data_IF_281049976363
#
_entry.id   IF_281049976363
#
_cell.length_a   1.000
_cell.length_b   1.000
_cell.length_c   1.000
_cell.angle_alpha   90.00
_cell.angle_beta   90.00
_cell.angle_gamma   90.00
#
_symmetry.space_group_name_H-M   'P 1'
#
loop_
_entity.id
_entity.type
_entity.pdbx_description
1 polymer ?
#
# COMPACT_ATOMS: atom_id res chain seq x y z
N UNK A 1 -45.31 29.31 -38.46
CA UNK A 1 -43.86 28.99 -38.11
C UNK A 1 -42.73 28.04 -38.99
N UNK A 2 -41.93 28.60 -39.62
CA UNK A 2 -41.24 28.42 -40.77
C UNK A 2 -40.54 26.48 -40.30
N UNK A 3 -41.03 25.77 -41.41
CA UNK A 3 -40.43 24.89 -41.21
C UNK A 3 -38.94 24.41 -41.62
N UNK A 4 -38.04 25.41 -42.08
CA UNK A 4 -36.86 25.56 -42.04
C UNK A 4 -36.08 25.75 -40.90
N UNK A 5 -36.78 26.55 -39.65
CA UNK A 5 -36.00 26.78 -38.49
C UNK A 5 -36.13 25.49 -37.75
N UNK A 6 -37.20 24.54 -37.73
CA UNK A 6 -37.63 23.47 -37.30
C UNK A 6 -36.43 22.19 -37.22
N UNK A 7 -36.19 22.67 -38.45
CA UNK A 7 -34.75 21.06 -39.28
C UNK A 7 -33.53 21.73 -38.97
N UNK A 8 -33.32 23.21 -38.81
CA UNK A 8 -31.85 23.45 -37.93
C UNK A 8 -31.83 23.44 -36.63
N UNK A 9 -32.82 23.20 -35.79
CA UNK A 9 -33.01 22.70 -34.35
C UNK A 9 -32.57 21.31 -34.25
N UNK A 10 -33.39 20.57 -35.22
CA UNK A 10 -32.83 19.64 -34.63
C UNK A 10 -31.46 18.76 -35.33
N UNK A 11 -30.89 19.13 -36.35
CA UNK A 11 -29.67 19.13 -36.64
C UNK A 11 -28.64 19.65 -35.32
N UNK A 12 -29.32 21.06 -34.59
CA UNK A 12 -27.87 21.41 -33.77
C UNK A 12 -28.41 20.36 -32.27
N UNK A 13 -29.45 19.44 -32.00
CA UNK A 13 -29.87 18.49 -31.24
C UNK A 13 -28.60 17.37 -31.66
N UNK A 14 -28.78 17.07 -32.62
CA UNK A 14 -27.64 16.08 -33.13
C UNK A 14 -26.56 16.05 -32.81
N UNK A 15 -25.69 16.90 -32.98
CA UNK A 15 -24.60 17.05 -32.73
C UNK A 15 -23.88 17.20 -31.26
N UNK A 16 -24.68 16.93 -30.50
CA UNK A 16 -24.52 17.04 -28.96
C UNK A 16 -24.03 16.19 -28.05
N UNK A 17 -24.21 14.80 -28.34
CA UNK A 17 -23.75 13.69 -27.95
C UNK A 17 -22.46 12.76 -28.82
N UNK A 18 -21.61 13.62 -28.57
CA UNK A 18 -20.27 12.79 -28.61
C UNK A 18 -20.03 12.25 -27.42
N UNK A 19 -20.35 11.39 -26.79
CA UNK A 19 -19.75 10.84 -26.24
C UNK A 19 -18.37 10.49 -26.31
N UNK A 20 -17.75 11.16 -25.13
CA UNK A 20 -16.24 10.94 -25.37
C UNK A 20 -16.06 9.95 -24.34
N UNK A 21 -15.73 9.08 -24.75
CA UNK A 21 -15.32 7.68 -24.14
C UNK A 21 -13.51 8.14 -23.95
N UNK A 22 -13.35 8.51 -22.35
CA UNK A 22 -12.01 9.14 -21.96
C UNK A 22 -11.01 7.48 -22.62
N UNK A 23 -9.96 8.31 -23.87
CA UNK A 23 -9.60 7.35 -24.19
C UNK A 23 -8.38 7.31 -23.25
N UNK A 24 -8.18 5.86 -23.01
CA UNK A 24 -7.36 4.98 -22.21
C UNK A 24 -6.20 5.39 -22.09
N UNK A 25 -5.18 5.66 -21.05
CA UNK A 25 -4.15 6.25 -20.78
C UNK A 25 -3.33 4.79 -20.61
N UNK A 26 -1.95 5.06 -20.94
CA UNK A 26 -1.06 4.07 -20.92
C UNK A 26 -1.27 3.32 -19.19
N UNK A 27 -1.71 3.90 -17.92
CA UNK A 27 -1.88 3.07 -16.87
C UNK A 27 -2.86 2.83 -16.49
N UNK A 28 -4.17 2.97 -17.48
CA UNK A 28 -5.35 1.80 -17.72
C UNK A 28 -5.19 1.07 -18.13
N UNK A 29 -3.77 0.11 -19.06
CA UNK A 29 -3.63 -1.29 -19.26
C UNK A 29 -2.88 -1.92 -18.00
N UNK A 30 -2.07 -1.34 -17.18
CA UNK A 30 -1.38 -1.75 -16.35
C UNK A 30 -2.07 -3.03 -15.50
N UNK A 31 -1.90 -4.42 -15.38
CA UNK A 31 -2.23 -5.35 -14.29
C UNK A 31 -1.51 -5.50 -13.79
N UNK A 32 -1.45 -4.95 -12.01
CA UNK A 32 -0.52 -5.14 -10.81
C UNK A 32 -0.20 -6.58 -10.86
N UNK A 33 -1.59 -7.28 -11.23
CA UNK A 33 -1.27 -9.16 -10.46
C UNK A 33 -1.14 -10.06 -11.57
N UNK A 34 -0.72 -8.96 -12.81
CA UNK A 34 -0.27 -10.52 -13.20
C UNK A 34 1.53 -10.38 -12.99
N UNK A 35 1.76 -12.06 -13.39
CA UNK A 35 2.68 -12.27 -12.64
C UNK A 35 2.82 -12.61 -11.63
N UNK A 36 1.66 -12.51 -10.38
CA UNK A 36 1.32 -13.26 -9.39
C UNK A 36 0.78 -14.43 -8.99
N UNK A 37 0.48 -15.75 -9.93
CA UNK A 37 -0.15 -16.32 -10.20
C UNK A 37 1.49 -17.62 -10.07
N UNK A 38 1.58 -17.53 -8.68
CA UNK A 38 3.48 -18.25 -8.45
C UNK A 38 2.92 -19.69 -7.71
N UNK A 39 3.92 -20.38 -7.73
CA UNK A 39 4.54 -21.75 -7.38
C UNK A 39 5.71 -21.59 -6.98
N UNK A 40 6.25 -21.86 -5.25
CA UNK A 40 7.70 -22.57 -4.90
C UNK A 40 8.55 -23.41 -5.72
N UNK A 41 7.64 -24.61 -6.16
CA UNK A 41 8.38 -24.97 -7.07
C UNK A 41 8.41 -25.18 -9.06
N UNK A 42 7.94 -23.85 -8.95
CA UNK A 42 7.83 -23.61 -10.50
C UNK A 42 9.21 -22.53 -10.94
N UNK A 43 9.16 -21.45 -10.16
CA UNK A 43 10.20 -20.07 -9.30
C UNK A 43 9.70 -19.26 -11.07
N UNK A 44 8.47 -19.24 -11.12
CA UNK A 44 7.75 -18.60 -11.98
C UNK A 44 6.65 -17.36 -11.29
N UNK A 45 5.84 -16.31 -12.11
CA UNK A 45 5.39 -15.25 -11.84
C UNK A 45 5.80 -14.90 -10.27
N UNK A 46 6.12 -15.26 -9.90
CA UNK A 46 7.21 -14.35 -8.64
C UNK A 46 7.25 -12.84 -7.67
N UNK A 47 6.05 -12.17 -8.46
CA UNK A 47 5.40 -11.17 -8.06
C UNK A 47 4.41 -11.14 -7.02
N UNK A 48 4.12 -9.83 -6.93
CA UNK A 48 3.05 -9.23 -5.86
C UNK A 48 2.40 -8.14 -6.46
N UNK A 49 0.84 -7.35 -5.99
CA UNK A 49 0.06 -6.28 -6.54
C UNK A 49 1.19 -4.98 -5.97
N UNK A 50 2.03 -4.11 -6.24
CA UNK A 50 2.42 -2.90 -5.54
C UNK A 50 2.05 -1.93 -5.81
N UNK A 51 1.10 -1.58 -4.80
CA UNK A 51 0.60 -0.33 -5.15
C UNK A 51 1.71 0.88 -4.30
N UNK A 52 1.85 1.72 -5.48
CA UNK A 52 3.47 2.67 -4.92
C UNK A 52 3.21 3.20 -6.52
N UNK A 53 4.13 4.54 -6.00
CA UNK A 53 4.60 5.32 -6.91
C UNK A 53 5.35 4.85 -7.31
N UNK A 54 5.97 5.01 -9.00
CA UNK A 54 7.16 5.00 -9.37
C UNK A 54 8.55 5.33 -8.46
N UNK A 55 9.51 4.18 -8.24
CA UNK A 55 10.66 3.95 -7.43
C UNK A 55 10.13 4.40 -6.00
N UNK A 56 9.01 4.26 -5.47
CA UNK A 56 8.13 5.20 -4.22
C UNK A 56 9.19 4.43 -3.27
N UNK A 57 9.19 4.96 -2.01
CA UNK A 57 9.97 4.54 -0.66
C UNK A 57 9.39 3.43 -0.40
N UNK A 58 7.60 3.23 0.04
CA UNK A 58 7.05 2.16 0.35
C UNK A 58 6.09 1.16 -0.99
N UNK A 59 6.06 0.66 -0.85
CA UNK A 59 5.18 -0.77 -1.38
C UNK A 59 3.72 -1.37 -0.12
N UNK A 60 3.01 -1.00 -0.82
CA UNK A 60 1.91 -1.78 -0.20
C UNK A 60 0.86 -2.95 -1.20
N UNK A 61 0.82 -3.85 -0.36
CA UNK A 61 0.30 -4.71 -0.81
C UNK A 61 -1.12 -5.59 0.06
N UNK A 62 -2.39 -6.37 -0.66
CA UNK A 62 -2.82 -7.35 -0.03
C UNK A 62 -1.84 -8.10 0.53
N UNK A 63 -2.29 -8.59 1.69
CA UNK A 63 -0.78 -10.08 1.85
C UNK A 63 -1.83 -11.85 2.55
N UNK A 64 -1.56 -12.26 1.45
CA UNK A 64 -2.30 -13.79 1.24
C UNK A 64 -1.71 -14.57 1.89
N UNK A 65 0.10 -14.64 1.45
CA UNK A 65 1.05 -15.18 2.58
C UNK A 65 0.98 -15.22 4.33
N UNK A 66 1.43 -15.94 5.06
CA UNK A 66 1.97 -15.72 6.43
C UNK A 66 3.30 -14.65 6.66
N UNK A 67 3.45 -14.41 7.45
CA UNK A 67 4.70 -13.54 7.86
C UNK A 67 6.07 -14.27 8.30
N UNK A 68 6.63 -13.67 6.98
CA UNK A 68 8.18 -14.41 7.06
C UNK A 68 7.86 -15.40 5.40
N UNK A 69 7.02 -15.71 4.98
CA UNK A 69 6.61 -16.17 3.45
C UNK A 69 7.13 -15.31 2.83
N UNK A 70 7.85 -16.16 1.82
CA UNK A 70 8.91 -15.11 0.25
C UNK A 70 7.14 -14.82 -0.58
N UNK A 71 6.93 -15.74 -0.63
CA UNK A 71 5.56 -15.75 -1.40
C UNK A 71 4.22 -15.01 -0.51
N UNK A 72 4.49 -13.21 -0.35
CA UNK A 72 3.57 -12.77 0.56
C UNK A 72 2.34 -12.35 0.05
N UNK A 73 2.27 -12.83 -1.43
CA UNK A 73 0.41 -13.18 -2.18
C UNK A 73 0.83 -13.29 -3.29
N UNK A 74 -0.38 -14.73 -3.58
CA UNK A 74 -0.38 -15.74 -4.38
C UNK A 74 -1.43 -15.70 -4.78
N UNK A 75 -2.09 -15.25 -6.84
CA UNK A 75 -3.14 -15.08 -7.33
C UNK A 75 -4.32 -15.85 -6.71
N UNK A 76 -3.66 -17.85 -6.58
CA UNK A 76 -4.57 -19.00 -6.43
C UNK A 76 -5.09 -18.63 -5.14
N UNK A 77 -4.69 -17.81 -3.73
CA UNK A 77 -4.99 -17.71 -2.94
C UNK A 77 -6.58 -17.22 -2.69
N UNK A 78 -7.36 -17.42 -1.64
CA UNK A 78 -8.48 -16.78 -1.55
C UNK A 78 -8.83 -16.59 -0.04
N UNK A 79 -8.00 -16.02 0.65
CA UNK A 79 -7.42 -15.10 2.07
C UNK A 79 -6.98 -14.26 2.12
N UNK A 80 -7.47 -12.98 2.52
CA UNK A 80 -6.75 -11.95 2.74
C UNK A 80 -6.17 -11.71 4.35
N UNK A 81 -5.08 -11.91 4.90
CA UNK A 81 -4.80 -11.90 6.10
C UNK A 81 -4.03 -10.25 6.71
N UNK A 82 -3.85 -9.34 6.24
CA UNK A 82 -3.79 -8.36 6.13
C UNK A 82 -3.68 -7.24 5.13
N UNK A 83 -3.11 -5.66 5.06
CA UNK A 83 -2.29 -4.47 3.68
C UNK A 83 -1.15 -4.70 4.72
N UNK A 84 -0.24 -5.28 3.85
CA UNK A 84 0.87 -5.42 4.26
C UNK A 84 2.36 -4.06 3.62
N UNK A 85 2.90 -2.83 4.27
CA UNK A 85 4.00 -2.63 3.47
C UNK A 85 5.16 -3.36 3.81
N UNK A 86 5.71 -3.05 2.24
CA UNK A 86 6.64 -4.27 1.62
C UNK A 86 8.11 -3.33 1.64
N UNK A 87 9.21 -4.32 1.63
CA UNK A 87 10.38 -3.26 0.62
C UNK A 87 10.94 -4.75 -0.12
N UNK A 88 10.36 -5.96 -0.62
CA UNK A 88 10.39 -7.13 -0.86
C UNK A 88 10.92 -6.85 -2.49
N UNK A 89 12.46 -7.02 -2.71
CA UNK A 89 12.54 -6.93 -4.15
C UNK A 89 12.07 -8.35 -4.70
N UNK A 90 12.13 -9.68 -4.60
CA UNK A 90 11.84 -10.14 -4.77
C UNK A 90 11.70 -12.01 -3.87
N UNK A 91 10.62 -13.13 -3.86
CA UNK A 91 10.36 -13.97 -3.04
C UNK A 91 12.07 -14.91 -2.35
N UNK A 92 13.33 -14.41 -3.28
CA UNK A 92 14.17 -14.99 -2.99
C UNK A 92 14.98 -14.45 -2.04
N UNK A 93 14.94 -12.93 -2.26
CA UNK A 93 14.96 -11.96 -1.25
C UNK A 93 14.18 -11.62 -0.51
N UNK A 94 14.76 -11.70 1.19
CA UNK A 94 13.76 -11.56 2.07
C UNK A 94 13.11 -10.13 2.47
N UNK A 95 11.76 -10.10 2.85
CA UNK A 95 11.44 -8.55 3.14
C UNK A 95 11.95 -7.60 4.32
N UNK A 96 11.96 -6.60 4.64
CA UNK A 96 12.46 -5.46 5.70
C UNK A 96 11.66 -4.63 6.24
N UNK A 97 11.65 -4.41 7.28
CA UNK A 97 11.22 -2.70 7.22
C UNK A 97 8.94 -3.24 7.64
N UNK A 98 8.64 -4.18 7.03
CA UNK A 98 7.37 -4.78 7.16
C UNK A 98 6.69 -4.50 8.33
N UNK A 99 5.49 -3.98 8.20
CA UNK A 99 4.21 -4.13 8.99
C UNK A 99 3.32 -4.39 8.63
N UNK A 100 2.04 -4.84 9.07
CA UNK A 100 0.64 -5.02 8.37
C UNK A 100 -0.60 -4.26 8.74
N UNK A 101 -1.98 -4.25 8.14
CA UNK A 101 -2.85 -3.38 8.86
C UNK A 101 -4.11 -4.56 8.03
N UNK A 102 -4.50 -4.56 9.28
CA UNK A 102 -5.96 -5.25 9.26
C UNK A 102 -7.49 -5.15 9.76
N UNK A 103 -8.17 -4.36 8.83
CA UNK A 103 -9.46 -4.16 9.22
C UNK A 103 -10.08 -5.55 9.74
N UNK A 104 -11.63 -5.20 10.55
CA UNK A 104 -12.18 -6.37 11.11
C UNK A 104 -13.67 -6.39 11.52
N UNK A 105 -14.55 -7.01 11.82
CA UNK A 105 -15.94 -6.47 12.46
C UNK A 105 -16.00 -8.04 12.86
N UNK A 106 -16.75 -8.03 14.68
CA UNK A 106 -17.46 -9.18 14.74
C UNK A 106 -16.56 -9.33 16.19
N UNK A 107 -15.69 -10.34 16.12
CA UNK A 107 -14.90 -11.06 17.34
C UNK A 107 -13.38 -10.37 16.78
N UNK A 108 -12.90 -9.62 17.47
CA UNK A 108 -11.09 -9.56 17.53
C UNK A 108 -10.41 -11.11 17.57
N UNK A 109 -9.76 -10.54 16.27
CA UNK A 109 -8.78 -11.87 16.04
C UNK A 109 -7.27 -11.23 15.89
N UNK A 110 -6.09 -11.69 16.42
CA UNK A 110 -5.10 -11.20 16.48
C UNK A 110 -4.16 -12.18 15.69
N UNK A 111 -4.39 -13.13 15.69
CA UNK A 111 -3.58 -14.41 15.09
C UNK A 111 -3.65 -14.42 13.82
N UNK A 112 -2.36 -14.50 12.71
CA UNK A 112 -2.45 -14.33 11.00
C UNK A 112 -3.74 -15.39 10.25
N UNK A 113 -3.93 -16.56 10.85
CA UNK A 113 -5.11 -17.38 10.20
C UNK A 113 -6.47 -17.15 10.83
N UNK A 114 -6.46 -16.82 11.77
CA UNK A 114 -7.54 -16.61 12.51
C UNK A 114 -8.42 -15.25 11.87
N UNK A 115 -7.72 -14.01 11.76
CA UNK A 115 -8.04 -13.03 11.41
C UNK A 115 -8.29 -13.12 9.58
N UNK A 116 -7.52 -13.84 9.29
CA UNK A 116 -7.19 -13.88 7.49
C UNK A 116 -9.82 -13.63 6.86
N UNK A 117 -9.61 -12.50 6.30
CA UNK A 117 -10.63 -12.75 5.76
C UNK A 117 -11.09 -13.66 3.93
N UNK A 118 -11.40 -14.13 3.40
CA UNK A 118 -12.38 -14.35 2.36
C UNK A 118 -12.18 -13.47 1.60
N UNK A 119 -11.85 -13.28 0.16
CA UNK A 119 -11.84 -12.57 -0.57
C UNK A 119 -12.29 -13.02 -2.37
N UNK A 120 -13.00 -12.06 -3.20
CA UNK A 120 -12.90 -12.59 -4.70
C UNK A 120 -12.25 -11.34 -5.77
N UNK A 121 -11.37 -12.29 -6.58
CA UNK A 121 -10.82 -11.21 -7.49
C UNK A 121 -12.01 -10.57 -8.35
N UNK A 122 -13.03 -10.90 -7.94
CA UNK A 122 -14.25 -10.42 -9.04
C UNK A 122 -14.69 -9.14 -8.09
N UNK A 123 -14.34 -8.81 -7.10
CA UNK A 123 -14.33 -7.56 -6.06
C UNK A 123 -13.35 -7.09 -5.79
N UNK A 124 -12.00 -7.23 -6.59
CA UNK A 124 -10.79 -6.92 -5.71
C UNK A 124 -10.62 -5.96 -6.86
N UNK A 125 -10.01 -4.74 -6.88
CA UNK A 125 -9.50 -3.76 -7.76
C UNK A 125 -7.99 -3.65 -7.72
N UNK A 126 -7.44 -4.10 -8.64
CA UNK A 126 -5.50 -3.38 -8.23
C UNK A 126 -4.90 -2.54 -9.41
N UNK A 127 -5.25 -1.36 -9.02
CA UNK A 127 -3.79 -0.42 -9.78
C UNK A 127 -2.48 -0.38 -9.76
N UNK A 128 -1.84 0.85 -9.87
CA UNK A 128 -0.47 0.94 -9.35
C UNK A 128 -0.88 2.07 -8.39
N UNK A 129 -1.82 2.77 -8.54
CA UNK A 129 -1.84 4.17 -7.34
C UNK A 129 -3.24 3.65 -6.55
N UNK A 130 -3.71 2.42 -6.61
CA UNK A 130 -5.12 2.46 -6.06
C UNK A 130 -5.27 0.96 -5.77
N UNK A 131 -5.49 0.54 -4.74
CA UNK A 131 -6.35 -0.96 -4.22
C UNK A 131 -7.45 -0.93 -3.27
N UNK A 132 -8.65 -1.45 -4.06
CA UNK A 132 -9.88 -2.01 -2.34
C UNK A 132 -9.89 -3.44 -3.53
N UNK A 133 -10.78 -3.89 -1.77
CA UNK A 133 -11.14 -4.97 -1.88
C UNK A 133 -12.55 -4.80 -0.70
N UNK A 134 -13.67 -6.23 -1.04
CA UNK A 134 -14.56 -6.85 -0.29
C UNK A 134 -14.11 -7.61 0.63
N UNK A 135 -13.62 -7.76 2.19
CA UNK A 135 -13.50 -8.43 2.85
C UNK A 135 -14.71 -9.19 3.69
N UNK A 136 -15.26 -10.41 2.69
CA UNK A 136 -16.29 -11.06 2.92
C UNK A 136 -16.82 -11.59 4.51
N UNK A 137 -15.43 -12.01 5.41
CA UNK A 137 -15.84 -12.31 6.69
C UNK A 137 -16.23 -11.45 7.38
N UNK A 138 -15.76 -10.29 7.05
CA UNK A 138 -16.14 -8.56 8.10
C UNK A 138 -17.32 -8.17 7.20
N UNK A 139 -17.59 -8.12 6.31
CA UNK A 139 -18.82 -7.60 5.53
C UNK A 139 -18.48 -5.98 5.35
N UNK A 140 -16.98 -5.54 4.67
CA UNK A 140 -16.25 -4.60 4.96
C UNK A 140 -15.92 -4.39 3.44
N UNK A 141 -15.40 -2.94 3.58
CA UNK A 141 -14.63 -2.56 1.90
C UNK A 141 -13.16 -2.08 2.79
N UNK A 142 -11.79 -2.66 2.03
CA UNK A 142 -10.75 -1.93 2.47
C UNK A 142 -10.50 -1.11 1.14
N UNK A 143 -9.73 0.31 1.24
CA UNK A 143 -9.29 0.71 0.07
C UNK A 143 -8.08 1.39 0.46
N UNK A 144 -6.98 1.37 -0.72
CA UNK A 144 -5.50 1.82 -0.19
C UNK A 144 -5.34 3.14 -1.52
N UNK A 145 -4.94 3.60 -1.16
CA UNK A 145 -3.71 5.02 -2.49
C UNK A 145 -2.52 5.35 -1.84
N UNK A 146 -1.20 5.06 -2.33
CA UNK A 146 0.20 5.23 -1.90
C UNK A 146 0.27 6.45 -2.47
N UNK A 147 1.84 7.40 -1.69
CA UNK A 147 2.22 8.52 -1.65
C UNK A 147 3.63 7.70 -2.11
N UNK A 148 4.84 8.81 -2.18
CA UNK A 148 6.36 8.37 -1.81
C UNK A 148 6.49 7.39 -0.71
N UNK A 149 6.38 7.80 0.58
CA UNK A 149 6.45 7.30 1.61
C UNK A 149 5.18 7.32 2.63
N UNK A 150 4.21 7.37 2.25
CA UNK A 150 2.85 7.08 2.83
C UNK A 150 1.58 6.62 2.35
N UNK A 151 0.78 6.10 3.07
CA UNK A 151 -0.57 5.51 2.54
C UNK A 151 -1.67 5.97 3.16
N UNK A 152 -2.69 6.22 2.48
CA UNK A 152 -4.33 6.85 2.71
C UNK A 152 -5.03 5.47 2.74
N UNK A 153 -5.88 5.26 4.02
CA UNK A 153 -6.47 3.87 3.91
C UNK A 153 -8.07 4.34 4.18
N UNK A 154 -8.81 3.66 3.32
CA UNK A 154 -10.25 4.07 3.85
C UNK A 154 -10.64 2.49 4.56
N UNK A 155 -11.55 2.26 5.59
CA UNK A 155 -12.41 1.26 5.82
C UNK A 155 -13.84 1.58 5.49
N UNK A 156 -14.44 1.09 4.79
CA UNK A 156 -15.96 0.93 4.85
C UNK A 156 -16.65 -0.25 5.70
N UNK A 157 -17.21 0.11 6.85
CA UNK A 157 -17.78 -0.87 7.93
C UNK A 157 -18.97 -0.98 7.48
N UNK A 158 -20.08 -2.14 7.81
CA UNK A 158 -20.91 -1.89 8.52
C UNK A 158 -21.44 -1.75 9.47
N UNK A 159 -22.95 -1.59 10.47
CA UNK A 159 -23.49 -0.95 11.07
C UNK A 159 -22.51 -2.23 12.66
N UNK A 160 -22.10 -1.87 13.32
CA UNK A 160 -21.98 -2.63 14.55
C UNK A 160 -20.78 -1.75 15.62
N UNK A 161 -20.99 -2.20 16.80
CA UNK A 161 -20.47 -1.66 18.05
C UNK A 161 -18.56 -2.51 18.39
N UNK A 162 -18.59 -3.37 17.21
CA UNK A 162 -17.44 -4.26 17.17
C UNK A 162 -16.19 -4.14 15.83
N UNK A 163 -16.32 -2.62 15.00
CA UNK A 163 -15.47 -2.70 14.30
C UNK A 163 -13.84 -2.41 14.54
N UNK A 164 -12.50 -3.48 14.56
CA UNK A 164 -11.59 -3.22 14.85
C UNK A 164 -10.51 -3.04 13.85
N UNK A 165 -9.51 -2.66 14.00
CA UNK A 165 -8.24 -2.98 12.89
C UNK A 165 -7.29 -2.95 13.60
N UNK A 166 -6.54 -3.94 13.08
CA UNK A 166 -5.77 -5.06 14.25
C UNK A 166 -4.00 -4.39 13.42
N UNK A 167 -3.02 -3.91 14.09
CA UNK A 167 -1.84 -3.37 13.29
C UNK A 167 -0.96 -4.83 14.02
N UNK A 168 0.12 -5.14 13.18
CA UNK A 168 1.04 -6.11 13.21
C UNK A 168 2.61 -5.53 12.63
N UNK A 169 3.16 -5.45 14.32
CA UNK A 169 4.28 -5.45 13.87
C UNK A 169 5.64 -6.08 13.30
N UNK A 170 5.31 -7.22 13.13
CA UNK A 170 5.43 -8.71 13.04
C UNK A 170 6.62 -8.91 13.59
N UNK A 171 7.47 -9.87 14.18
CA UNK A 171 8.77 -10.72 14.81
C UNK A 171 9.62 -10.38 14.62
N UNK A 172 11.00 -10.84 15.47
CA UNK A 172 12.02 -10.28 15.41
C UNK A 172 12.82 -8.94 15.69
N UNK A 173 12.12 -8.10 16.52
CA UNK A 173 12.24 -7.02 17.31
C UNK A 173 10.77 -6.18 16.94
N UNK A 174 9.88 -5.47 17.87
CA UNK A 174 9.08 -4.94 17.12
C UNK A 174 8.68 -3.85 18.25
N UNK A 175 8.08 -2.72 18.30
CA UNK A 175 7.38 -1.75 19.51
C UNK A 175 6.28 -1.13 18.98
N UNK A 176 5.25 -0.73 19.87
CA UNK A 176 3.92 0.12 19.31
C UNK A 176 3.59 0.93 20.69
N UNK A 177 2.99 1.92 20.40
CA UNK A 177 2.46 2.67 21.09
C UNK A 177 0.78 2.97 20.74
N UNK A 178 -0.04 2.86 21.64
CA UNK A 178 -1.25 3.58 21.36
C UNK A 178 -1.14 4.87 21.86
N UNK A 179 -1.87 5.88 21.49
CA UNK A 179 -1.92 7.58 22.03
C UNK A 179 -3.32 8.01 21.78
N UNK A 180 -4.57 7.46 22.24
CA UNK A 180 -6.02 7.38 21.96
C UNK A 180 -6.44 8.59 22.07
N UNK A 181 -5.33 9.82 22.56
CA UNK A 181 -5.93 10.96 22.77
C UNK A 181 -5.60 11.79 21.55
N UNK A 182 -4.83 11.54 20.49
CA UNK A 182 -3.96 11.50 19.44
C UNK A 182 -5.06 10.80 18.35
N UNK A 183 -5.80 9.55 18.59
CA UNK A 183 -6.08 8.78 17.37
C UNK A 183 -5.33 8.25 16.70
N UNK A 184 -3.84 7.72 17.24
CA UNK A 184 -2.70 7.47 16.69
C UNK A 184 -1.87 6.38 17.04
N UNK A 185 -1.37 5.74 16.36
CA UNK A 185 -0.79 4.32 16.92
C UNK A 185 1.21 5.09 16.20
N UNK A 186 1.73 4.62 17.01
CA UNK A 186 3.79 4.57 16.52
C UNK A 186 3.90 3.74 16.89
N UNK A 187 5.39 3.41 16.09
CA UNK A 187 5.70 1.79 16.38
C UNK A 187 6.94 1.82 15.27
N UNK A 188 7.67 0.77 15.84
CA UNK A 188 8.76 0.27 14.82
C UNK A 188 9.04 -1.31 14.50
N UNK A 189 9.21 -1.88 13.34
CA UNK A 189 10.19 -2.93 13.36
C UNK A 189 11.53 -3.14 12.76
N UNK A 190 12.12 -3.65 13.14
CA UNK A 190 13.37 -4.10 13.22
C UNK A 190 14.06 -5.61 12.03
N UNK A 191 12.56 -6.05 11.58
CA UNK A 191 12.57 -6.99 11.01
C UNK A 191 13.42 -6.93 10.08
N UNK A 192 14.50 -7.64 9.72
CA UNK A 192 15.43 -7.73 8.76
C UNK A 192 15.54 -8.98 8.04
N UNK A 193 16.35 -8.46 6.78
CA UNK A 193 17.08 -10.27 6.08
C UNK A 193 18.61 -10.58 6.67
N UNK A 194 18.79 -9.43 7.67
CA UNK A 194 20.35 -9.42 8.01
C UNK A 194 21.18 -8.71 7.31
N UNK A 195 22.59 -8.54 7.53
CA UNK A 195 23.40 -7.39 7.12
C UNK A 195 23.41 -6.03 7.27
N UNK A 196 22.55 -5.62 8.16
CA UNK A 196 22.11 -3.86 8.30
C UNK A 196 22.51 -4.15 9.30
N UNK A 197 22.99 -2.75 10.49
CA UNK A 197 23.53 -2.25 11.38
C UNK A 197 22.29 -2.46 12.29
N UNK A 198 23.29 -2.98 13.98
CA UNK A 198 22.02 -2.86 14.73
C UNK A 198 20.68 -2.34 15.23
N UNK A 199 21.15 -0.82 14.95
CA UNK A 199 20.29 0.43 15.26
C UNK A 199 19.55 0.46 13.87
N UNK A 200 18.63 -0.50 12.86
CA UNK A 200 17.70 -0.61 11.55
C UNK A 200 16.53 -0.57 12.52
N UNK A 201 16.10 0.41 11.75
CA UNK A 201 14.51 0.36 12.33
C UNK A 201 13.58 0.81 10.89
N UNK A 202 12.57 0.37 10.68
CA UNK A 202 11.87 1.12 9.98
C UNK A 202 10.03 1.40 11.29
N UNK A 203 10.10 2.85 11.49
CA UNK A 203 9.67 3.99 12.15
C UNK A 203 7.84 3.71 11.82
N UNK A 204 6.93 3.78 11.87
CA UNK A 204 5.42 3.83 11.56
C UNK A 204 4.63 4.77 12.49
N UNK A 205 3.79 5.52 12.07
CA UNK A 205 3.30 6.50 12.52
C UNK A 205 1.75 6.48 11.83
N UNK A 206 0.76 5.94 12.39
CA UNK A 206 -1.00 5.53 11.78
C UNK A 206 -1.72 6.45 12.52
N UNK A 207 -2.46 7.41 12.22
CA UNK A 207 -3.46 8.36 12.58
C UNK A 207 -4.75 8.13 11.93
N UNK A 208 -5.82 8.35 12.86
CA UNK A 208 -7.12 7.34 12.77
C UNK A 208 -8.06 9.15 12.46
N UNK A 209 -9.03 8.95 11.77
CA UNK A 209 -9.40 10.10 11.81
C UNK A 209 -11.48 10.46 12.80
N UNK A 210 -11.25 8.88 13.66
CA UNK A 210 -12.26 9.04 14.93
C UNK A 210 -11.44 7.87 15.89
N UNK A 211 -12.16 8.60 17.10
CA UNK A 211 -11.92 8.61 18.57
C UNK A 211 -11.49 6.57 18.81
N UNK A 212 -10.71 6.43 19.33
CA UNK A 212 -10.58 4.71 19.79
C UNK A 212 -11.81 4.63 20.81
N UNK A 213 -12.64 3.66 20.31
CA UNK A 213 -13.65 3.15 21.29
C UNK A 213 -13.31 1.67 22.38
N UNK A 214 -12.38 1.29 21.74
CA UNK A 214 -11.44 0.18 22.44
C UNK A 214 -9.71 0.58 21.36
N UNK A 215 -8.84 0.01 22.67
CA UNK A 215 -7.45 -0.03 22.33
C UNK A 215 -6.90 -1.09 23.26
N UNK A 216 -6.29 -1.40 22.47
CA UNK A 216 -5.06 -2.71 23.38
C UNK A 216 -3.78 -2.90 22.74
N UNK A 217 -2.41 -3.03 23.35
CA UNK A 217 -1.22 -3.60 22.61
C UNK A 217 -1.27 -5.09 22.91
N UNK A 218 -0.98 -5.91 22.28
CA UNK A 218 -0.76 -7.64 22.02
C UNK A 218 0.72 -7.79 22.15
N UNK A 219 1.19 -8.96 22.47
CA UNK A 219 2.15 -9.71 22.53
C UNK A 219 2.29 -11.21 21.99
N UNK A 220 2.50 -11.59 20.98
CA UNK A 220 2.78 -12.90 20.62
C UNK A 220 1.53 -13.74 20.73
N UNK A 221 0.42 -12.32 19.90
CA UNK A 221 -1.24 -13.07 19.92
C UNK A 221 -1.89 -12.66 20.95
N UNK A 222 -1.30 -12.64 21.97
CA UNK A 222 -2.31 -12.02 23.55
C UNK A 222 -2.23 -10.91 23.60
N UNK A 223 -3.77 -10.54 24.03
CA UNK A 223 -3.70 -8.75 24.40
C UNK A 223 -3.15 -8.75 25.75
N UNK A 224 -2.69 -7.67 25.97
CA UNK A 224 -1.89 -6.86 27.52
C UNK A 224 -3.15 -5.92 27.52
N UNK A 225 -3.48 -6.09 28.73
CA UNK A 225 -4.82 -5.18 29.20
C UNK A 225 -3.95 -4.14 30.26
N UNK A 226 -3.14 -3.89 30.77
CA UNK A 226 -2.63 -2.50 31.66
C UNK A 226 -1.77 -1.95 31.15
N UNK A 227 -1.38 -1.86 29.82
CA UNK A 227 -0.37 -1.01 28.79
C UNK A 227 -0.84 -0.18 28.00
N UNK A 228 -0.53 0.53 26.90
CA UNK A 228 -0.82 0.96 26.05
C UNK A 228 0.47 0.95 24.88
N UNK A 229 1.44 0.70 25.55
CA UNK A 229 2.84 0.64 25.02
C UNK A 229 3.70 -0.31 25.39
N UNK A 230 4.31 -0.96 24.25
CA UNK A 230 4.91 -2.24 24.24
C UNK A 230 6.04 -2.82 23.65
N UNK A 231 7.14 -3.02 23.87
CA UNK A 231 8.22 -3.66 23.37
C UNK A 231 8.59 -5.40 23.19
N UNK A 232 8.70 -6.34 22.60
CA UNK A 232 9.20 -7.51 22.76
C UNK A 232 9.39 -8.25 21.19
N UNK A 233 9.71 -9.14 21.09
CA UNK A 233 9.53 -9.70 19.87
C UNK A 233 8.89 -9.86 18.63
N UNK A 234 7.70 -10.13 19.16
CA UNK A 234 6.76 -9.85 18.21
C UNK A 234 5.26 -9.25 18.95
N UNK A 235 4.72 -7.78 18.65
CA UNK A 235 4.06 -6.88 19.14
C UNK A 235 3.15 -6.14 17.93
N UNK A 236 2.15 -6.07 18.41
CA UNK A 236 1.31 -4.92 17.68
C UNK A 236 -0.30 -4.23 18.69
N UNK A 237 -1.01 -3.90 18.16
CA UNK A 237 -2.21 -2.99 18.54
C UNK A 237 -3.55 -3.22 17.95
N UNK A 238 -4.14 -3.22 18.72
CA UNK A 238 -5.72 -3.63 18.15
C UNK A 238 -6.63 -2.27 18.30
N UNK A 239 -6.88 -1.52 17.91
CA UNK A 239 -8.13 -0.71 18.02
C UNK A 239 -9.68 -0.70 17.76
N UNK A 240 -10.39 -0.22 18.69
CA UNK A 240 -12.08 -0.33 17.78
C UNK A 240 -12.65 0.96 18.06
N UNK A 241 -13.68 0.48 16.81
CA UNK A 241 -14.44 1.73 16.58
C UNK A 241 -15.99 1.41 16.77
N UNK A 242 -16.79 2.19 16.63
CA UNK A 242 -18.48 1.78 17.19
C UNK A 242 -18.69 2.64 15.42
N UNK A 243 -19.72 1.71 14.33
CA UNK A 243 -19.89 2.43 13.45
C UNK A 243 -21.37 2.21 12.43
N UNK A 244 -21.77 3.09 12.26
CA UNK A 244 -23.13 2.85 11.52
C UNK A 244 -22.79 2.29 9.91
N UNK A 245 -23.70 1.81 9.49
CA UNK A 245 -23.76 0.99 7.74
C UNK A 245 -23.51 1.71 7.15
N UNK A 246 -22.21 1.47 6.44
CA UNK A 246 -21.67 2.26 5.62
C UNK A 246 -20.57 2.96 5.79
N UNK A 247 -20.25 3.62 7.22
CA UNK A 247 -19.59 4.73 7.87
C UNK A 247 -18.37 4.00 6.94
N UNK A 248 -16.99 5.28 6.60
CA UNK A 248 -16.05 5.29 6.88
C UNK A 248 -14.67 5.36 8.05
N UNK A 249 -13.94 4.79 8.27
CA UNK A 249 -13.03 5.39 9.42
C UNK A 249 -11.63 5.63 8.05
N UNK A 250 -10.80 6.37 8.83
CA UNK A 250 -9.63 6.24 7.55
C UNK A 250 -8.57 6.88 8.48
N UNK A 251 -7.36 6.09 7.89
CA UNK A 251 -6.31 6.45 8.08
C UNK A 251 -5.16 6.72 7.58
N UNK A 252 -4.33 7.58 8.02
CA UNK A 252 -3.03 7.77 7.13
C UNK A 252 -1.89 7.21 7.70
N UNK A 253 -1.23 7.12 6.73
CA UNK A 253 0.42 5.87 7.18
C UNK A 253 1.35 6.24 6.91
N UNK A 254 2.58 6.95 7.45
CA UNK A 254 3.77 7.09 7.17
C UNK A 254 4.85 6.07 8.12
N UNK A 255 6.05 5.94 6.77
CA UNK A 255 7.15 5.13 8.06
C UNK A 255 8.78 6.46 7.47
N UNK A 256 9.32 5.66 8.38
CA UNK A 256 10.57 6.20 8.24
C UNK A 256 11.75 5.10 8.60
N UNK A 257 12.64 4.91 7.92
CA UNK A 257 14.25 4.27 8.52
C UNK A 257 15.62 5.43 8.98
N UNK A 258 14.85 6.57 9.38
CA UNK A 258 15.76 7.83 10.24
C UNK A 258 14.99 7.62 11.67
N UNK A 259 13.86 7.93 12.10
CA UNK A 259 13.06 8.01 13.59
C UNK A 259 11.54 8.56 13.30
N UNK A 260 11.02 8.07 14.61
CA UNK A 260 9.40 8.45 14.77
C UNK A 260 8.97 9.74 14.46
N UNK A 261 10.31 10.88 14.85
CA UNK A 261 9.95 12.16 14.16
C UNK A 261 9.65 12.40 12.58
N UNK A 262 10.50 11.72 12.01
CA UNK A 262 10.62 11.57 10.91
C UNK A 262 9.28 10.77 10.27
N UNK A 263 8.94 10.37 10.52
CA UNK A 263 7.70 9.09 9.99
C UNK A 263 6.80 10.30 9.80
N UNK A 264 5.91 10.65 11.33
CA UNK A 264 5.42 12.41 11.56
C UNK A 264 5.73 13.36 10.33
N UNK A 265 7.12 13.27 10.65
CA UNK A 265 7.18 14.35 9.10
C UNK A 265 6.97 14.08 7.86
N UNK A 266 7.16 13.43 7.19
CA UNK A 266 6.94 12.51 5.89
C UNK A 266 5.24 12.27 5.97
N UNK A 267 4.00 12.16 7.11
CA UNK A 267 2.81 12.35 6.87
C UNK A 267 2.08 13.51 6.16
N UNK A 268 3.11 14.36 6.00
CA UNK A 268 3.03 15.56 5.52
C UNK A 268 2.59 15.56 3.83
N UNK A 269 2.86 14.75 3.32
CA UNK A 269 2.80 14.24 1.96
C UNK A 269 1.01 14.08 1.54
N UNK A 270 0.68 13.55 2.42
CA UNK A 270 -0.97 13.12 2.20
C UNK A 270 -1.46 14.77 2.44
N UNK A 271 -0.91 15.54 3.16
CA UNK A 271 -2.09 17.06 3.68
C UNK A 271 -3.26 16.95 3.47
N UNK A 272 -3.95 17.17 2.95
CA UNK A 272 -5.47 17.41 3.09
C UNK A 272 -5.90 16.48 2.39
N UNK A 273 -5.53 15.93 1.32
CA UNK A 273 -6.67 15.43 0.53
C UNK A 273 -7.19 13.71 0.87
N UNK A 274 -8.24 13.90 0.36
CA UNK A 274 -8.51 12.31 0.84
C UNK A 274 -7.98 11.15 0.11
N UNK A 275 -8.47 10.41 -0.19
CA UNK A 275 -7.99 8.77 -0.44
C UNK A 275 -8.30 9.10 -2.44
N UNK A 276 -9.46 9.55 -2.62
CA UNK A 276 -9.75 9.99 -4.41
C UNK A 276 -8.72 11.08 -5.06
N UNK A 277 -8.50 11.48 -4.01
CA UNK A 277 -7.42 12.64 -4.67
C UNK A 277 -6.33 12.05 -4.80
N UNK A 278 -5.92 11.76 -3.51
CA UNK A 278 -4.36 10.65 -4.01
C UNK A 278 -4.15 10.03 -4.73
N UNK A 279 -5.33 9.04 -5.61
CA UNK A 279 -5.23 8.32 -6.29
C UNK A 279 -5.27 9.27 -7.44
N UNK A 280 -6.10 9.69 -7.89
CA UNK A 280 -6.01 10.89 -8.79
C UNK A 280 -4.81 11.28 -9.40
N UNK A 281 -3.65 11.86 -7.93
CA UNK A 281 -2.62 12.42 -8.24
C UNK A 281 -1.51 11.18 -8.66
N UNK A 282 -1.66 9.62 -8.07
CA UNK A 282 -0.67 8.92 -8.19
C UNK A 282 -1.02 8.35 -9.96
N UNK A 283 -2.46 8.05 -10.22
CA UNK A 283 -2.51 7.99 -11.73
C UNK A 283 -1.97 8.79 -12.66
N UNK A 284 -2.03 10.34 -12.02
CA UNK A 284 -1.33 10.95 -13.23
C UNK A 284 0.52 10.88 -13.07
N UNK A 285 0.95 10.35 -11.99
CA UNK A 285 2.58 10.18 -12.08
C UNK A 285 2.49 9.00 -12.52
N UNK A 286 1.93 8.29 -12.44
CA UNK A 286 1.97 7.03 -13.53
C UNK A 286 1.67 7.37 -15.15
N UNK A 287 1.18 8.07 -15.50
CA UNK A 287 0.63 8.53 -16.54
C UNK A 287 1.79 9.44 -17.11
N UNK A 288 2.52 9.98 -16.33
CA UNK A 288 3.36 10.73 -16.59
C UNK A 288 4.94 9.98 -16.72
N UNK A 289 5.14 9.03 -16.47
CA UNK A 289 6.28 7.92 -16.69
C UNK A 289 5.92 7.04 -17.73
N UNK A 290 5.03 6.25 -17.77
CA UNK A 290 4.25 5.15 -18.85
C UNK A 290 4.75 5.83 -20.14
N UNK A 291 3.53 7.11 -20.13
CA UNK A 291 3.57 7.94 -21.34
C UNK A 291 5.13 8.25 -22.23
N UNK A 292 6.10 8.12 -21.37
CA UNK A 292 7.43 8.16 -22.23
C UNK A 292 7.86 7.41 -23.25
N UNK A 293 6.73 6.44 -23.34
CA UNK A 293 6.82 5.50 -24.10
C UNK A 293 5.04 5.09 -24.60
N UNK A 294 4.84 5.96 -26.02
CA UNK A 294 3.81 5.26 -26.36
C UNK A 294 3.62 4.01 -27.57
N UNK A 295 2.81 2.87 -27.29
CA UNK A 295 2.75 2.13 -28.24
C UNK A 295 0.89 1.76 -28.87
N UNK A 296 1.28 1.40 -30.36
CA UNK A 296 0.05 1.80 -30.48
C UNK A 296 -0.28 0.31 -31.18
N UNK A 297 -1.36 -0.52 -30.85
CA UNK A 297 -1.58 -2.29 -31.25
C UNK A 297 -2.84 -2.41 -31.05
N UNK A 298 -3.31 -2.95 -32.17
CA UNK A 298 -5.05 -3.19 -32.14
C UNK A 298 -5.15 -4.53 -31.05
N UNK A 299 -4.30 -5.25 -30.58
CA UNK A 299 -4.40 -6.34 -29.67
C UNK A 299 -4.25 -5.62 -28.35
N UNK A 300 -5.77 -5.45 -27.45
CA UNK A 300 -5.15 -4.96 -26.06
C UNK A 300 -4.45 -6.24 -24.97
N UNK A 301 -4.24 -7.09 -25.39
CA UNK A 301 -3.27 -8.27 -24.78
C UNK A 301 -1.79 -7.80 -24.68
N UNK A 302 -1.51 -7.44 -25.84
CA UNK A 302 0.06 -6.89 -26.22
C UNK A 302 0.21 -5.46 -25.10
N UNK A 303 -0.74 -4.12 -25.29
CA UNK A 303 -0.46 -3.45 -24.30
C UNK A 303 -0.49 -3.61 -23.07
N UNK A 304 -1.57 -4.44 -22.40
CA UNK A 304 -1.33 -4.73 -21.19
C UNK A 304 -0.23 -5.22 -20.72
N UNK A 305 0.23 -6.25 -21.62
CA UNK A 305 1.81 -6.75 -21.18
C UNK A 305 2.76 -5.96 -21.55
N UNK A 306 2.59 -4.74 -21.94
CA UNK A 306 3.72 -3.88 -22.27
C UNK A 306 3.90 -3.30 -21.54
N UNK A 307 2.66 -2.36 -21.08
CA UNK A 307 2.33 -1.45 -19.83
C UNK A 307 2.67 -2.07 -18.06
N UNK A 308 2.37 -3.58 -18.33
CA UNK A 308 2.50 -4.42 -16.71
C UNK A 308 3.87 -4.51 -17.26
N UNK A 309 4.55 -5.20 -18.00
CA UNK A 309 6.19 -4.86 -17.80
C UNK A 309 6.98 -3.93 -17.75
N UNK A 310 6.18 -2.36 -18.55
CA UNK A 310 6.73 -1.39 -17.93
C UNK A 310 6.72 -0.91 -16.87
N UNK A 311 5.43 -0.91 -16.28
CA UNK A 311 5.48 -0.89 -14.44
C UNK A 311 6.30 -1.42 -13.54
N UNK A 312 6.38 -2.71 -14.24
CA UNK A 312 7.29 -3.33 -13.09
C UNK A 312 8.72 -2.94 -12.68
N UNK A 313 9.40 -2.20 -14.46
CA UNK A 313 10.57 -2.11 -14.77
C UNK A 313 11.11 -0.63 -13.55
N UNK A 314 9.85 0.00 -13.14
CA UNK A 314 9.89 1.43 -13.15
C UNK A 314 9.59 1.33 -11.15
N UNK A 315 8.81 0.24 -10.90
CA UNK A 315 9.46 -0.31 -9.37
C UNK A 315 10.44 0.08 -8.81
N UNK A 316 11.87 -0.65 -9.38
CA UNK A 316 13.04 -0.68 -9.03
C UNK A 316 13.74 0.53 -9.35
N UNK A 317 15.26 1.28 -8.74
CA UNK A 317 15.52 0.97 -7.44
C UNK A 317 14.25 2.07 -7.07
N UNK A 318 14.17 1.48 -5.54
CA UNK A 318 13.36 2.34 -4.80
C UNK A 318 14.14 3.32 -3.88
N UNK A 319 13.51 4.48 -3.92
CA UNK A 319 13.95 5.77 -2.96
C UNK A 319 14.29 5.49 -1.94
N UNK A 320 15.15 5.65 -1.16
CA UNK A 320 15.78 5.83 0.41
C UNK A 320 16.07 6.34 0.75
N UNK A 321 15.68 7.45 0.59
CA UNK A 321 15.69 9.24 1.34
C UNK A 321 14.68 9.61 1.63
N UNK A 322 14.82 10.52 2.65
CA UNK A 322 13.38 11.06 3.48
C UNK A 322 14.18 12.87 3.39
N UNK A 323 13.01 13.54 3.45
CA UNK A 323 12.97 15.28 3.27
C UNK A 323 12.87 15.60 4.58
N UNK A 324 14.10 16.01 5.69
CA UNK A 324 14.12 16.72 7.01
C UNK A 324 13.18 17.54 7.09
N UNK A 325 13.10 18.05 8.94
CA UNK A 325 12.48 19.47 8.57
C UNK A 325 12.96 20.75 8.34
N UNK A 326 14.45 20.90 7.64
CA UNK A 326 14.52 22.21 7.12
C UNK A 326 14.63 21.51 5.62
N UNK A 327 13.94 20.57 5.18
CA UNK A 327 13.56 20.66 3.56
C UNK A 327 15.03 19.77 2.97
N UNK A 328 16.31 19.62 3.98
CA UNK A 328 17.05 18.96 3.24
C UNK A 328 17.05 17.36 2.93
N UNK A 329 17.98 16.94 2.00
CA UNK A 329 17.52 15.30 1.50
C UNK A 329 18.39 14.69 2.49
N UNK A 330 18.28 13.68 2.74
CA UNK A 330 18.87 12.73 4.36
C UNK A 330 18.43 11.36 3.61
N UNK A 331 19.71 10.38 4.26
CA UNK A 331 19.03 9.11 4.41
C UNK A 331 19.73 8.18 5.69
N UNK A 332 18.73 7.19 5.93
CA UNK A 332 19.55 6.26 7.11
C UNK A 332 20.47 5.16 6.29
N UNK A 333 21.71 5.39 6.41
CA UNK A 333 22.76 4.37 5.78
C UNK A 333 22.72 2.73 6.49
N UNK A 334 22.57 1.84 5.34
CA UNK A 334 22.10 0.33 5.94
C UNK A 334 23.40 -0.04 5.92
N UNK A 335 24.86 0.53 5.79
CA UNK A 335 25.83 0.10 5.71
C UNK A 335 26.61 0.66 6.78
N UNK A 336 26.58 1.56 8.00
CA UNK A 336 26.63 1.92 9.03
C UNK A 336 26.18 2.12 9.87
N UNK A 337 24.53 2.16 9.91
CA UNK A 337 23.81 3.35 10.86
C UNK A 337 23.68 4.71 10.69
N UNK A 338 24.08 5.49 10.32
CA UNK A 338 24.18 6.39 10.21
C UNK A 338 23.09 7.79 9.45
N UNK A 339 22.71 8.64 9.70
CA UNK A 339 21.88 9.54 8.97
C UNK A 339 22.78 10.35 8.39
N UNK A 340 22.96 10.30 6.61
CA UNK A 340 24.17 10.87 6.25
C UNK A 340 23.23 11.99 4.89
N UNK A 341 23.46 13.04 4.42
CA UNK A 341 22.83 13.93 3.48
C UNK A 341 23.17 13.39 2.17
N UNK A 342 22.25 13.81 1.42
CA UNK A 342 21.97 13.29 -0.29
C UNK A 342 21.00 12.12 -0.18
N UNK A 343 20.48 11.83 -1.65
CA UNK A 343 20.04 10.44 -2.16
C UNK A 343 20.60 9.49 -1.57
N UNK A 344 19.68 8.25 -1.72
CA UNK A 344 20.10 7.39 -1.57
C UNK A 344 19.04 6.14 -2.26
N UNK A 345 19.56 5.28 -2.87
CA UNK A 345 18.19 4.17 -4.32
C UNK A 345 18.88 2.94 -3.42
N UNK A 346 17.82 2.24 -3.02
CA UNK A 346 17.78 0.33 -2.85
C UNK A 346 17.29 -0.31 -3.67
N UNK A 347 17.82 -1.85 -3.62
CA UNK A 347 17.05 -2.79 -3.89
C UNK A 347 17.04 -2.91 -5.71
N UNK A 348 18.18 -2.38 -6.04
CA UNK A 348 18.71 -2.97 -7.60
C UNK A 348 19.85 -3.83 -7.64
N UNK A 349 20.13 -4.85 -8.21
CA UNK A 349 21.14 -5.50 -8.67
C UNK A 349 21.56 -4.87 -9.82
N UNK A 350 23.08 -4.64 -10.20
CA UNK A 350 23.81 -3.99 -11.01
C UNK A 350 24.01 -5.49 -12.65
N UNK A 351 23.77 -6.59 -11.35
CA UNK A 351 24.26 -7.71 -12.66
C UNK A 351 22.65 -7.91 -13.21
N UNK A 352 21.48 -7.73 -12.40
CA UNK A 352 20.37 -8.11 -13.03
C UNK A 352 19.75 -6.62 -14.00
N UNK A 353 19.91 -5.54 -13.72
CA UNK A 353 19.54 -4.61 -14.45
C UNK A 353 20.30 -4.04 -15.88
N UNK A 354 21.62 -4.37 -15.87
CA UNK A 354 22.47 -3.48 -16.62
C UNK A 354 22.23 -3.64 -18.22
N UNK A 355 21.81 -4.84 -18.67
CA UNK A 355 21.55 -4.66 -19.62
C UNK A 355 20.45 -4.11 -20.72
N UNK A 356 19.15 -3.91 -19.61
CA UNK A 356 18.34 -3.64 -20.30
C UNK A 356 17.62 -2.50 -19.13
N UNK A 357 17.83 -2.26 -18.43
CA UNK A 357 16.89 -1.36 -17.59
C UNK A 357 17.87 -0.28 -17.51
N UNK A 358 19.11 -0.13 -17.64
CA UNK A 358 19.67 0.88 -17.47
C UNK A 358 19.86 1.94 -18.82
N UNK A 359 19.27 1.62 -20.40
CA UNK A 359 19.01 2.28 -21.40
C UNK A 359 18.00 2.89 -21.08
N UNK A 360 16.65 2.42 -20.16
CA UNK A 360 15.45 3.70 -20.11
C UNK A 360 15.73 5.02 -19.22
#
# INVERSE_FOLDING_TARGET
MNKKKLLSFAIALLLGVSSTFAQKQPVDYVNPLMGTDSKISLSNGNTYPAIALPWGMNFWMPQTGKMGDGWAYTYASDKIRGFKQTHQPSPWINDYGQFSIMPMTKQLKIDQDSRASWFSHKAEKATPYYYSVYLSEYDMTTEIAPTERCAYFRFTFPETSDAYVVIDAFDRGSYVKVIPEENKIVGYTTRNSGGVPQNFKNYFVIEFDKPFTFNKVWADYHLVETHLELQSNHVGAAIGFSTKKGEQVHAKVASSFISPEQAELNLKELGKDNIDQIAAKGRKVWNDVLGRIEVEDDDIDHLRTFYSCLYRSVLFPRSFYEIDAKGDIVHYSPYNGEVLPGYMFTDTGFWDTFRCLFPF
#
